data_IF_593879191115
#
_entry.id   IF_593879191115
#
_cell.length_a   1.000
_cell.length_b   1.000
_cell.length_c   1.000
_cell.angle_alpha   90.00
_cell.angle_beta   90.00
_cell.angle_gamma   90.00
#
_symmetry.space_group_name_H-M   'P 1'
#
loop_
_entity.id
_entity.type
_entity.pdbx_description
1 polymer ?
#
# COMPACT_ATOMS: atom_id res chain seq x y z
N UNK A 1 -29.46 -21.41 76.24
CA UNK A 1 -30.56 -21.24 75.64
C UNK A 1 -30.24 -20.62 74.23
N UNK A 2 -30.27 -21.35 73.49
CA UNK A 2 -29.83 -20.95 72.12
C UNK A 2 -30.77 -20.11 71.34
N UNK A 3 -30.41 -18.62 71.21
CA UNK A 3 -31.11 -17.81 70.07
C UNK A 3 -30.99 -18.21 68.53
N UNK A 4 -31.77 -19.26 67.88
CA UNK A 4 -31.43 -19.43 66.32
C UNK A 4 -32.03 -17.81 65.69
N UNK A 5 -30.67 -17.29 65.49
CA UNK A 5 -31.36 -15.78 64.38
C UNK A 5 -31.17 -16.45 63.31
N UNK A 6 -31.98 -16.98 62.47
CA UNK A 6 -32.52 -16.68 60.81
C UNK A 6 -31.87 -15.50 60.53
N UNK A 7 -31.00 -15.44 59.99
CA UNK A 7 -30.22 -14.31 59.04
C UNK A 7 -30.87 -14.83 57.32
N UNK A 8 -32.13 -13.64 57.51
CA UNK A 8 -32.48 -13.39 55.89
C UNK A 8 -31.90 -13.41 55.12
N UNK A 9 -31.26 -13.97 54.04
CA UNK A 9 -30.48 -13.64 52.85
C UNK A 9 -30.71 -12.53 51.97
N UNK A 10 -29.47 -11.52 51.40
CA UNK A 10 -29.47 -10.93 50.46
C UNK A 10 -30.42 -10.58 49.27
N UNK A 11 -30.53 -11.66 49.34
CA UNK A 11 -31.37 -12.13 47.76
C UNK A 11 -32.84 -12.28 48.67
N UNK A 12 -33.48 -12.82 49.73
CA UNK A 12 -34.31 -12.86 50.21
C UNK A 12 -34.70 -10.93 50.23
N UNK A 13 -33.79 -10.28 51.06
CA UNK A 13 -33.95 -8.86 51.29
C UNK A 13 -34.27 -8.48 50.00
N UNK A 14 -33.48 -8.60 48.90
CA UNK A 14 -34.21 -8.11 47.37
C UNK A 14 -35.54 -8.13 47.36
N UNK A 15 -35.67 -9.21 47.03
CA UNK A 15 -37.01 -9.97 46.63
C UNK A 15 -37.97 -9.42 47.63
N UNK A 16 -38.17 -9.30 49.03
CA UNK A 16 -38.91 -8.55 49.89
C UNK A 16 -39.14 -7.05 49.24
N UNK A 17 -37.96 -6.53 49.37
CA UNK A 17 -37.75 -4.76 48.67
C UNK A 17 -38.26 -4.74 47.31
N UNK A 18 -38.17 -5.61 45.93
CA UNK A 18 -39.06 -5.02 44.86
C UNK A 18 -40.47 -5.55 45.23
N UNK A 19 -40.73 -6.47 46.27
CA UNK A 19 -42.22 -7.04 46.20
C UNK A 19 -42.62 -5.49 46.73
N UNK A 20 -42.07 -5.05 47.80
CA UNK A 20 -43.12 -3.77 48.59
C UNK A 20 -42.90 -2.73 48.05
N UNK A 21 -41.46 -2.61 46.50
CA UNK A 21 -42.10 -1.06 46.10
C UNK A 21 -42.91 -1.41 44.30
N UNK A 22 -43.38 -2.77 44.39
CA UNK A 22 -44.44 -2.86 42.95
C UNK A 22 -45.43 -2.94 43.47
N UNK A 23 -45.68 -2.99 44.90
CA UNK A 23 -46.80 -2.31 45.39
C UNK A 23 -47.01 -0.75 45.90
N UNK A 24 -48.32 -0.10 45.58
CA UNK A 24 -48.27 0.94 45.97
C UNK A 24 -48.18 1.04 47.15
N UNK A 25 -47.16 1.56 47.90
CA UNK A 25 -46.48 1.79 49.34
C UNK A 25 -47.24 2.57 50.28
N UNK A 26 -47.82 2.82 51.07
CA UNK A 26 -48.45 3.68 52.29
C UNK A 26 -48.26 3.77 53.80
N UNK A 27 -47.60 4.98 53.61
CA UNK A 27 -47.87 4.81 55.87
C UNK A 27 -49.07 5.19 55.65
N UNK A 28 -49.81 4.68 56.76
CA UNK A 28 -51.16 4.73 57.16
C UNK A 28 -50.72 5.48 58.62
N UNK A 29 -51.29 6.52 59.18
CA UNK A 29 -51.49 6.87 60.46
C UNK A 29 -52.78 7.36 61.12
N UNK A 30 -52.21 6.56 62.43
CA UNK A 30 -53.51 6.07 62.69
C UNK A 30 -54.13 6.65 64.07
N UNK A 31 -55.38 6.90 64.44
CA UNK A 31 -55.70 7.22 65.82
C UNK A 31 -57.40 7.54 65.96
N UNK A 32 -57.66 8.43 66.92
CA UNK A 32 -58.95 8.95 67.38
C UNK A 32 -59.23 9.62 68.64
N UNK A 33 -59.88 10.83 68.52
CA UNK A 33 -60.45 11.61 69.32
C UNK A 33 -61.24 10.88 70.12
N UNK A 34 -61.84 9.97 70.18
CA UNK A 34 -62.84 9.44 71.01
C UNK A 34 -61.71 9.19 72.74
N UNK A 35 -62.53 9.53 73.83
CA UNK A 35 -61.16 9.36 75.17
C UNK A 35 -61.20 7.76 75.19
N UNK A 36 -62.16 6.82 74.73
CA UNK A 36 -62.20 5.29 74.99
C UNK A 36 -61.56 4.32 73.69
N UNK A 37 -60.99 5.58 72.97
CA UNK A 37 -60.14 4.46 71.92
C UNK A 37 -58.60 4.00 72.40
N UNK A 38 -58.95 2.27 72.81
CA UNK A 38 -57.37 2.31 72.97
C UNK A 38 -57.18 1.61 71.86
N UNK A 39 -55.78 1.89 71.21
CA UNK A 39 -54.71 1.62 69.91
C UNK A 39 -54.49 0.03 70.45
N UNK A 40 -54.50 -0.50 71.46
CA UNK A 40 -53.82 -2.10 71.44
C UNK A 40 -55.26 -2.68 71.39
N UNK A 41 -56.42 -2.68 71.34
CA UNK A 41 -57.64 -3.13 71.45
C UNK A 41 -57.96 -3.55 69.67
N UNK A 42 -57.44 -2.53 68.87
CA UNK A 42 -57.68 -2.42 66.92
C UNK A 42 -56.62 -3.55 66.68
N UNK A 43 -55.64 -3.87 67.29
CA UNK A 43 -54.33 -4.53 67.06
C UNK A 43 -54.46 -5.74 67.15
N UNK A 44 -55.79 -6.39 67.18
CA UNK A 44 -55.78 -7.80 67.28
C UNK A 44 -57.36 -7.95 67.04
N UNK A 45 -57.45 -8.34 65.78
CA UNK A 45 -56.71 -9.27 64.63
C UNK A 45 -55.63 -7.67 63.95
N UNK A 46 -54.47 -8.09 63.64
CA UNK A 46 -53.96 -7.07 62.81
C UNK A 46 -53.84 -6.82 61.26
N UNK A 47 -55.05 -6.44 61.05
CA UNK A 47 -55.55 -6.65 59.40
C UNK A 47 -56.34 -5.26 59.24
N UNK A 48 -55.91 -4.77 57.95
CA UNK A 48 -56.11 -4.00 57.31
C UNK A 48 -57.61 -3.57 57.68
N UNK A 49 -58.67 -4.31 57.42
CA UNK A 49 -59.92 -3.17 57.77
C UNK A 49 -60.24 -3.10 59.17
N UNK A 50 -59.39 -3.43 59.70
CA UNK A 50 -59.59 -3.33 61.49
C UNK A 50 -59.36 -2.19 61.56
N UNK A 51 -58.09 -1.23 61.07
CA UNK A 51 -57.41 -0.48 61.10
C UNK A 51 -58.30 0.90 60.38
N UNK A 52 -59.20 1.01 59.03
CA UNK A 52 -59.21 1.71 57.64
C UNK A 52 -60.30 2.44 58.78
N UNK A 53 -61.15 2.47 59.23
CA UNK A 53 -62.02 3.40 60.01
C UNK A 53 -60.55 4.15 61.09
N UNK A 54 -59.74 4.06 61.62
CA UNK A 54 -59.34 5.15 62.24
C UNK A 54 -57.87 5.75 61.59
N UNK A 55 -57.65 5.32 60.33
CA UNK A 55 -56.75 6.35 59.62
C UNK A 55 -57.41 7.18 59.13
N UNK A 56 -56.40 8.86 59.60
CA UNK A 56 -56.62 9.67 59.67
C UNK A 56 -56.07 10.50 58.49
N UNK A 57 -54.82 10.16 58.10
CA UNK A 57 -54.59 10.32 56.42
C UNK A 57 -53.25 8.68 56.18
N UNK A 58 -53.15 8.90 54.85
CA UNK A 58 -52.28 8.35 54.18
C UNK A 58 -51.36 9.21 53.21
N UNK A 59 -49.85 8.74 53.02
CA UNK A 59 -49.00 9.18 52.28
C UNK A 59 -48.11 7.99 51.32
N UNK A 60 -47.40 8.44 50.65
CA UNK A 60 -46.99 7.26 49.34
C UNK A 60 -45.55 7.19 50.04
N UNK A 61 -44.52 5.71 50.38
CA UNK A 61 -43.72 5.88 50.51
C UNK A 61 -42.59 6.28 49.82
N UNK A 62 -41.78 7.61 49.97
CA UNK A 62 -41.36 7.88 48.92
C UNK A 62 -39.89 6.78 48.61
N UNK A 63 -39.50 5.99 49.43
CA UNK A 63 -38.09 5.09 48.84
C UNK A 63 -38.50 4.10 50.09
N UNK A 64 -37.47 3.09 49.68
CA UNK A 64 -37.51 1.77 50.77
C UNK A 64 -36.00 1.01 50.27
N UNK A 65 -35.54 0.68 51.75
CA UNK A 65 -33.96 0.32 51.50
C UNK A 65 -33.61 -0.21 52.95
N UNK A 66 -32.57 -1.11 53.20
CA UNK A 66 -32.42 -1.32 54.26
C UNK A 66 -30.96 -0.66 54.62
N UNK A 67 -31.10 -0.05 56.17
CA UNK A 67 -29.81 0.19 56.57
C UNK A 67 -28.34 -0.68 56.87
N UNK A 68 -26.86 0.08 57.19
CA UNK A 68 -26.04 -0.99 57.50
C UNK A 68 -26.17 -2.24 58.84
N UNK A 69 -27.33 -1.54 59.48
CA UNK A 69 -27.44 -2.62 60.36
C UNK A 69 -28.69 -3.57 59.65
N UNK A 70 -28.95 -4.09 58.47
CA UNK A 70 -30.18 -4.46 58.20
C UNK A 70 -31.61 -4.48 58.57
N UNK A 71 -31.79 -3.25 58.52
CA UNK A 71 -33.25 -3.07 58.95
C UNK A 71 -34.03 -2.29 57.99
N UNK A 72 -35.34 -3.02 57.62
CA UNK A 72 -36.24 -2.08 56.77
C UNK A 72 -35.95 -0.71 57.08
N UNK A 73 -36.43 0.02 55.74
CA UNK A 73 -36.60 1.52 56.09
C UNK A 73 -37.23 1.96 55.19
N UNK A 74 -38.20 2.83 55.68
CA UNK A 74 -39.30 3.43 55.03
C UNK A 74 -39.24 5.02 55.28
N UNK A 75 -38.50 5.90 54.16
CA UNK A 75 -38.84 7.28 54.12
C UNK A 75 -40.13 8.04 53.37
N UNK A 76 -40.59 8.81 54.15
CA UNK A 76 -41.74 9.39 54.46
C UNK A 76 -41.48 10.73 54.30
N UNK A 77 -41.97 11.63 52.92
CA UNK A 77 -42.09 12.63 53.05
C UNK A 77 -43.68 13.49 53.67
N UNK A 78 -43.19 13.94 54.82
CA UNK A 78 -44.26 14.75 55.42
C UNK A 78 -44.92 15.90 54.94
N UNK A 79 -46.32 16.11 54.64
CA UNK A 79 -46.11 17.75 54.41
C UNK A 79 -46.35 19.00 55.46
N UNK A 80 -44.99 20.09 54.87
CA UNK A 80 -45.68 21.02 55.69
C UNK A 80 -47.18 21.44 55.88
N UNK A 81 -48.08 21.50 54.54
CA UNK A 81 -49.12 22.37 54.91
C UNK A 81 -50.57 22.02 55.61
N UNK A 82 -50.35 20.49 55.84
CA UNK A 82 -51.38 19.51 56.24
C UNK A 82 -51.48 19.72 58.10
N UNK A 83 -52.69 20.18 58.45
CA UNK A 83 -52.41 19.76 60.02
C UNK A 83 -53.83 18.76 60.44
N UNK A 84 -53.82 17.61 61.44
CA UNK A 84 -54.94 17.14 61.65
C UNK A 84 -55.44 16.94 63.28
N UNK A 85 -56.30 17.42 63.73
CA UNK A 85 -57.30 17.81 64.86
C UNK A 85 -57.02 16.25 65.90
N UNK A 86 -57.24 14.55 65.06
CA UNK A 86 -56.99 13.72 66.22
C UNK A 86 -55.40 13.41 66.32
N UNK A 87 -54.88 12.71 67.84
CA UNK A 87 -53.58 12.38 67.99
C UNK A 87 -52.87 11.16 67.19
N UNK A 88 -52.13 10.83 66.30
CA UNK A 88 -51.67 9.86 65.84
C UNK A 88 -50.96 8.99 67.12
N UNK A 89 -51.77 7.64 66.76
CA UNK A 89 -51.09 7.18 68.23
C UNK A 89 -50.35 5.53 67.86
N UNK A 90 -50.41 5.56 66.34
CA UNK A 90 -49.76 4.93 65.70
C UNK A 90 -49.57 5.19 63.94
N UNK A 91 -48.06 4.49 63.54
CA UNK A 91 -48.09 4.36 62.05
C UNK A 91 -47.95 2.89 61.20
N UNK A 92 -49.13 2.00 60.68
CA UNK A 92 -48.82 1.25 59.97
C UNK A 92 -47.89 1.23 58.58
N UNK A 93 -47.59 0.41 57.75
CA UNK A 93 -47.01 0.83 56.98
C UNK A 93 -47.69 -0.41 55.63
N UNK A 94 -48.11 -0.51 54.75
CA UNK A 94 -49.44 -1.86 53.96
C UNK A 94 -49.37 -0.61 52.48
N UNK A 95 -50.20 -1.70 51.73
CA UNK A 95 -50.87 -1.62 50.58
C UNK A 95 -52.59 -1.40 50.90
N UNK A 96 -53.17 -0.69 50.44
CA UNK A 96 -54.62 -0.11 50.64
C UNK A 96 -54.76 -1.00 49.15
N UNK A 97 -54.14 -1.04 48.45
CA UNK A 97 -55.11 -1.68 46.76
C UNK A 97 -54.81 -3.27 47.73
N UNK A 98 -53.75 -3.82 48.06
CA UNK A 98 -53.57 -5.14 48.63
C UNK A 98 -54.85 -5.48 49.88
N UNK A 99 -55.09 -4.86 50.99
CA UNK A 99 -55.36 -4.78 51.74
C UNK A 99 -54.69 -5.49 53.16
N UNK A 100 -53.28 -4.97 52.53
CA UNK A 100 -51.76 -5.96 53.38
C UNK A 100 -51.13 -5.04 54.32
N UNK A 101 -50.95 -5.39 55.48
CA UNK A 101 -50.13 -4.30 56.05
C UNK A 101 -48.81 -5.29 56.43
N UNK A 102 -47.63 -4.71 56.43
CA UNK A 102 -46.49 -5.04 56.43
C UNK A 102 -45.93 -4.64 57.59
N UNK A 103 -45.84 -3.66 58.39
CA UNK A 103 -45.84 -3.53 59.70
C UNK A 103 -46.24 -2.49 60.32
N UNK A 104 -46.30 -1.85 61.74
CA UNK A 104 -46.67 -1.30 62.66
C UNK A 104 -45.72 -0.66 63.86
N UNK A 105 -45.93 0.52 64.33
CA UNK A 105 -44.99 1.32 65.01
C UNK A 105 -46.53 1.94 66.11
N UNK A 106 -46.40 1.71 67.31
CA UNK A 106 -47.03 2.50 67.66
C UNK A 106 -45.87 4.20 67.92
N UNK A 107 -46.57 5.51 68.41
CA UNK A 107 -46.10 6.23 68.67
C UNK A 107 -46.57 6.73 70.15
N UNK A 108 -46.14 7.93 70.52
CA UNK A 108 -46.49 8.69 71.34
C UNK A 108 -47.75 9.07 70.81
N UNK A 109 -48.64 9.85 72.05
CA UNK A 109 -49.57 10.38 71.42
C UNK A 109 -49.38 12.09 70.46
N UNK A 110 -49.05 12.01 68.87
CA UNK A 110 -48.53 13.17 68.26
C UNK A 110 -49.41 13.73 67.50
N UNK A 111 -49.66 14.90 67.81
CA UNK A 111 -50.40 15.61 66.70
C UNK A 111 -49.64 16.46 65.58
N UNK A 112 -50.04 16.52 64.35
CA UNK A 112 -49.71 17.15 63.53
C UNK A 112 -50.29 18.43 63.33
N UNK A 113 -49.14 19.42 63.29
CA UNK A 113 -49.51 20.96 63.13
C UNK A 113 -48.86 21.34 61.57
N UNK A 114 -49.46 22.57 61.40
CA UNK A 114 -49.21 23.13 59.96
C UNK A 114 -47.33 23.82 60.45
N UNK A 115 -46.62 23.86 59.18
CA UNK A 115 -45.79 24.26 59.53
C UNK A 115 -44.99 23.45 59.74
N UNK A 116 -44.81 22.41 60.61
CA UNK A 116 -44.03 20.95 60.62
C UNK A 116 -44.14 19.80 59.70
N UNK A 117 -43.11 19.65 58.75
CA UNK A 117 -43.29 18.72 57.80
C UNK A 117 -41.57 17.77 58.09
N UNK A 118 -40.88 17.82 57.07
CA UNK A 118 -40.37 16.96 56.51
C UNK A 118 -39.82 16.02 55.73
N UNK A 119 -38.63 15.24 55.72
CA UNK A 119 -38.28 13.45 55.59
C UNK A 119 -38.23 13.00 56.64
N UNK A 120 -38.60 12.13 57.05
CA UNK A 120 -38.86 10.82 58.10
C UNK A 120 -38.56 9.85 57.53
N UNK A 121 -37.96 8.47 58.17
CA UNK A 121 -37.52 7.28 58.19
C UNK A 121 -37.98 6.36 59.54
N UNK A 122 -39.10 5.47 58.62
CA UNK A 122 -39.59 4.48 59.64
C UNK A 122 -38.50 3.34 59.76
N UNK A 123 -38.23 2.52 60.85
CA UNK A 123 -37.53 1.37 60.90
C UNK A 123 -38.27 0.35 61.26
N UNK A 124 -38.13 -0.86 60.47
CA UNK A 124 -38.43 -1.75 61.30
C UNK A 124 -37.71 -2.98 61.06
N UNK A 125 -37.29 -3.69 62.16
CA UNK A 125 -36.63 -5.01 61.75
C UNK A 125 -37.66 -5.96 61.54
N UNK A 126 -36.96 -7.08 60.63
CA UNK A 126 -37.71 -8.17 59.91
C UNK A 126 -38.13 -9.65 60.70
N UNK A 127 -37.29 -9.36 62.20
CA UNK A 127 -37.34 -10.75 63.35
C UNK A 127 -38.51 -10.49 64.01
N UNK A 128 -39.42 -9.74 63.30
CA UNK A 128 -41.44 -10.30 63.97
C UNK A 128 -41.62 -9.53 65.58
N UNK A 129 -40.88 -8.29 65.90
CA UNK A 129 -41.21 -7.53 66.69
C UNK A 129 -41.16 -5.77 66.49
N UNK A 130 -41.76 -5.23 67.20
CA UNK A 130 -42.54 -3.83 66.97
C UNK A 130 -41.09 -2.97 66.42
N UNK A 131 -41.76 -1.96 65.27
CA UNK A 131 -41.29 -0.97 64.63
C UNK A 131 -40.58 0.40 66.07
N UNK A 132 -40.09 1.15 65.37
CA UNK A 132 -39.27 1.92 66.51
C UNK A 132 -39.24 3.59 65.31
N UNK A 133 -39.45 4.77 65.94
CA UNK A 133 -39.30 6.06 64.66
C UNK A 133 -38.57 7.24 65.58
N UNK A 134 -37.46 7.53 64.66
CA UNK A 134 -36.11 7.98 65.56
C UNK A 134 -36.63 9.43 64.37
N UNK A 135 -36.57 10.31 65.57
CA UNK A 135 -36.43 11.26 64.81
C UNK A 135 -34.55 12.17 64.85
N UNK A 136 -34.04 12.95 63.89
CA UNK A 136 -33.10 13.78 63.82
C UNK A 136 -33.30 14.71 63.46
N UNK A 137 -32.22 16.09 63.84
CA UNK A 137 -31.96 17.27 63.78
C UNK A 137 -30.97 17.84 63.33
N UNK A 138 -30.66 18.15 61.39
CA UNK A 138 -29.36 18.36 60.86
C UNK A 138 -29.45 19.42 59.82
N UNK A 139 -28.66 20.19 60.30
CA UNK A 139 -29.17 21.53 59.32
C UNK A 139 -29.31 21.35 57.32
N UNK A 140 -29.93 21.05 56.89
CA UNK A 140 -30.30 21.24 55.39
C UNK A 140 -30.28 22.67 54.40
N UNK A 141 -29.43 22.35 53.99
CA UNK A 141 -29.13 22.91 52.77
C UNK A 141 -30.30 23.12 51.68
N UNK A 142 -31.24 24.10 51.55
CA UNK A 142 -32.16 24.16 50.32
C UNK A 142 -31.92 23.22 48.67
N UNK A 143 -33.11 22.66 48.36
CA UNK A 143 -32.94 22.09 47.08
C UNK A 143 -32.65 22.82 46.08
N UNK A 144 -32.98 24.40 45.97
CA UNK A 144 -32.77 25.64 45.35
C UNK A 144 -31.23 26.08 45.22
N UNK A 145 -30.75 25.82 46.62
CA UNK A 145 -29.23 25.94 46.69
C UNK A 145 -28.39 25.01 46.16
N UNK A 146 -28.36 23.57 46.40
CA UNK A 146 -28.22 22.54 45.83
C UNK A 146 -28.10 22.69 44.24
N UNK A 147 -29.11 23.06 43.88
CA UNK A 147 -29.18 23.27 42.14
C UNK A 147 -28.12 24.78 41.66
N UNK A 148 -28.33 25.60 41.78
CA UNK A 148 -27.17 26.70 42.12
C UNK A 148 -25.40 26.32 42.40
N UNK A 149 -25.70 25.36 43.25
CA UNK A 149 -23.65 25.24 43.32
C UNK A 149 -24.04 23.90 41.92
N UNK A 150 -24.69 23.03 42.00
CA UNK A 150 -24.46 22.54 41.08
C UNK A 150 -24.61 23.00 39.21
N UNK A 151 -25.08 23.66 39.20
CA UNK A 151 -24.71 24.79 38.21
C UNK A 151 -23.18 25.40 37.91
N UNK A 152 -23.01 25.67 38.91
CA UNK A 152 -21.43 26.79 38.95
C UNK A 152 -20.57 25.59 38.66
N UNK A 153 -20.79 23.91 39.47
CA UNK A 153 -19.62 23.09 39.22
C UNK A 153 -19.81 23.01 37.75
N UNK A 154 -20.17 22.83 37.33
CA UNK A 154 -20.26 22.40 36.11
C UNK A 154 -19.84 23.39 34.67
N UNK A 155 -20.27 24.92 35.14
CA UNK A 155 -19.53 25.75 34.43
C UNK A 155 -18.39 25.58 34.60
N UNK A 156 -17.38 25.74 36.02
CA UNK A 156 -16.03 25.55 36.01
C UNK A 156 -15.65 24.86 35.37
N UNK A 157 -16.06 23.60 35.90
CA UNK A 157 -15.78 22.06 34.88
C UNK A 157 -15.34 21.80 33.34
N UNK A 158 -16.53 22.95 32.76
CA UNK A 158 -16.46 23.19 31.41
C UNK A 158 -15.46 23.85 30.64
N UNK A 159 -15.27 25.12 31.56
CA UNK A 159 -14.39 26.22 31.12
C UNK A 159 -12.94 25.39 31.32
N UNK A 160 -12.56 24.98 32.43
CA UNK A 160 -10.98 24.28 32.53
C UNK A 160 -10.73 22.62 31.39
N UNK A 161 -11.95 22.37 31.11
CA UNK A 161 -11.36 21.30 29.86
C UNK A 161 -11.64 22.19 28.85
N UNK A 162 -12.19 22.91 28.22
CA UNK A 162 -11.80 23.84 27.17
C UNK A 162 -10.30 24.65 26.98
N UNK A 163 -10.39 25.63 28.11
CA UNK A 163 -8.61 25.82 28.07
C UNK A 163 -7.94 25.02 28.42
N UNK A 164 -8.02 23.69 28.91
CA UNK A 164 -6.89 22.63 28.86
C UNK A 164 -6.51 21.61 26.81
N UNK A 165 -7.88 21.46 26.44
CA UNK A 165 -7.69 20.96 24.71
C UNK A 165 -7.39 22.10 23.95
N UNK A 166 -7.68 23.08 24.15
CA UNK A 166 -6.82 24.62 23.38
C UNK A 166 -5.85 24.31 23.79
N UNK A 167 -4.83 24.56 24.77
CA UNK A 167 -3.46 24.45 24.93
C UNK A 167 -2.95 23.35 24.44
N UNK A 168 -3.48 22.08 24.52
CA UNK A 168 -2.92 21.04 24.09
C UNK A 168 -2.97 20.81 22.36
N UNK A 169 -4.24 21.59 21.60
CA UNK A 169 -4.43 21.87 20.24
C UNK A 169 -3.24 22.72 19.61
N UNK A 170 -2.85 23.83 20.42
CA UNK A 170 -1.89 24.66 19.93
C UNK A 170 -0.59 24.22 20.23
N UNK A 171 -0.12 23.04 21.22
CA UNK A 171 1.18 22.02 21.12
C UNK A 171 1.10 21.19 20.54
N UNK A 172 -0.18 20.58 19.35
CA UNK A 172 0.01 19.24 18.88
C UNK A 172 0.25 20.07 17.30
N UNK A 173 -0.43 21.40 16.84
CA UNK A 173 -0.37 21.61 15.31
C UNK A 173 1.09 21.94 14.80
N UNK A 174 2.17 22.55 15.70
CA UNK A 174 3.53 22.29 15.15
C UNK A 174 4.00 20.83 15.05
N UNK A 175 3.71 19.90 15.92
CA UNK A 175 3.99 18.82 15.89
C UNK A 175 3.64 17.97 14.44
N UNK A 176 2.13 18.11 14.27
CA UNK A 176 1.39 18.15 12.66
C UNK A 176 2.22 18.15 11.73
N UNK A 177 2.06 19.58 11.29
CA UNK A 177 3.11 20.41 10.47
C UNK A 177 4.78 19.24 10.42
N UNK A 178 5.44 19.41 11.27
CA UNK A 178 6.50 18.99 11.58
C UNK A 178 6.32 17.42 10.54
N UNK A 179 5.52 16.38 11.16
CA UNK A 179 5.50 14.81 10.75
C UNK A 179 5.31 15.20 9.08
N UNK A 180 4.00 16.43 8.29
CA UNK A 180 3.88 16.53 7.27
C UNK A 180 5.34 16.82 6.29
N UNK A 181 5.64 17.78 6.99
CA UNK A 181 7.23 17.96 6.29
C UNK A 181 8.38 17.10 5.96
N UNK A 182 8.46 16.43 7.21
CA UNK A 182 9.16 15.08 7.56
C UNK A 182 8.40 14.67 6.25
N UNK A 183 7.49 13.48 6.14
CA UNK A 183 6.61 12.64 5.10
C UNK A 183 7.20 13.21 3.55
N UNK A 184 6.67 14.52 3.88
CA UNK A 184 7.62 14.86 2.23
C UNK A 184 8.58 14.84 1.76
N UNK A 185 9.48 15.72 2.88
CA UNK A 185 10.99 15.52 2.53
C UNK A 185 11.48 13.87 1.99
N UNK A 186 10.84 12.86 3.20
CA UNK A 186 11.17 11.36 2.46
C UNK A 186 10.61 11.08 1.57
N UNK A 187 9.57 10.89 0.89
CA UNK A 187 8.91 10.83 -0.68
C UNK A 187 10.25 11.85 -1.16
N UNK A 188 9.82 12.96 -1.04
CA UNK A 188 11.37 13.36 -2.10
C UNK A 188 12.84 12.87 -2.28
N UNK A 189 13.06 12.80 -1.29
CA UNK A 189 14.31 11.71 -1.11
C UNK A 189 14.15 10.62 -1.77
N UNK A 190 13.09 9.72 -1.35
CA UNK A 190 13.35 8.13 -2.01
C UNK A 190 12.69 8.35 -3.92
N UNK A 191 12.05 9.35 -4.36
CA UNK A 191 11.79 9.52 -5.65
C UNK A 191 12.73 9.90 -6.17
N UNK A 192 13.82 10.83 -5.85
CA UNK A 192 15.05 11.40 -6.16
C UNK A 192 15.96 10.33 -6.30
N UNK A 193 16.20 9.79 -5.26
CA UNK A 193 16.80 7.99 -5.28
C UNK A 193 16.82 7.27 -6.18
N UNK A 194 15.19 6.89 -6.71
CA UNK A 194 14.37 6.21 -7.36
C UNK A 194 14.90 7.29 -9.00
N UNK A 195 15.18 8.32 -9.55
CA UNK A 195 15.18 8.78 -10.63
C UNK A 195 16.45 8.11 -10.46
N UNK A 196 17.75 8.58 -9.64
CA UNK A 196 19.08 8.29 -10.07
C UNK A 196 19.39 6.99 -10.42
N UNK A 197 18.54 5.99 -9.55
CA UNK A 197 18.35 4.84 -10.59
C UNK A 197 18.15 4.69 -11.19
N UNK A 198 16.68 5.01 -11.98
CA UNK A 198 16.51 4.70 -12.60
C UNK A 198 17.11 5.20 -14.25
N UNK A 199 17.95 6.94 -13.75
CA UNK A 199 18.60 7.29 -14.65
C UNK A 199 20.15 6.46 -15.30
N UNK A 200 20.43 6.16 -14.21
CA UNK A 200 21.89 4.84 -14.50
C UNK A 200 21.75 3.64 -15.06
N UNK A 201 20.20 3.36 -14.48
CA UNK A 201 19.97 1.97 -15.36
C UNK A 201 20.14 2.14 -16.71
N UNK A 202 19.38 3.10 -17.56
CA UNK A 202 19.06 3.67 -18.42
C UNK A 202 20.30 4.43 -19.07
N UNK A 203 20.83 4.85 -18.98
CA UNK A 203 22.34 4.95 -19.30
C UNK A 203 23.24 3.64 -19.80
N UNK A 204 22.91 3.07 -18.52
CA UNK A 204 23.62 1.67 -18.68
C UNK A 204 23.33 0.86 -20.07
N UNK A 205 21.79 0.59 -20.01
CA UNK A 205 21.09 0.11 -20.93
C UNK A 205 21.42 0.63 -22.23
N UNK A 206 21.31 2.06 -22.58
CA UNK A 206 22.22 2.64 -23.35
C UNK A 206 23.44 2.63 -23.96
N UNK A 207 24.46 2.73 -23.22
CA UNK A 207 25.43 2.04 -23.22
C UNK A 207 25.97 1.11 -23.95
N UNK A 208 25.04 -0.37 -24.03
CA UNK A 208 25.00 -1.46 -24.33
C UNK A 208 24.38 -1.74 -25.42
N UNK A 209 23.50 -0.44 -25.89
CA UNK A 209 22.85 -0.71 -26.81
C UNK A 209 23.59 -0.59 -28.02
N UNK A 210 24.94 0.87 -27.74
CA UNK A 210 25.31 1.07 -28.46
C UNK A 210 26.68 0.44 -28.50
N UNK A 211 27.16 -0.05 -27.79
CA UNK A 211 27.83 -1.40 -28.15
C UNK A 211 27.74 -2.12 -28.90
N UNK A 212 26.19 -3.13 -28.64
CA UNK A 212 25.64 -4.07 -29.41
C UNK A 212 25.29 -3.15 -30.97
N UNK A 213 25.33 -2.05 -31.13
CA UNK A 213 25.05 -1.60 -32.46
C UNK A 213 26.82 -1.45 -33.39
N UNK A 214 27.52 -1.21 -32.75
CA UNK A 214 29.06 -1.65 -33.20
C UNK A 214 29.46 -2.60 -33.10
N UNK A 215 29.43 -3.85 -32.92
CA UNK A 215 29.50 -5.29 -33.49
C UNK A 215 28.85 -5.44 -34.83
N UNK A 216 30.64 -6.05 -35.57
CA UNK A 216 30.57 -6.00 -36.71
C UNK A 216 30.53 -4.87 -37.67
N UNK A 217 30.83 -3.75 -37.11
CA UNK A 217 31.98 -2.64 -37.64
C UNK A 217 33.24 -2.58 -38.00
N UNK A 218 33.40 -2.46 -39.26
CA UNK A 218 34.66 -2.57 -39.82
C UNK A 218 35.54 -1.10 -39.52
N UNK A 219 36.50 -1.13 -38.85
CA UNK A 219 37.26 -0.15 -38.39
C UNK A 219 38.92 0.14 -38.71
N UNK A 220 39.06 1.30 -39.57
CA UNK A 220 40.42 1.57 -40.00
C UNK A 220 41.51 1.93 -38.42
N UNK A 221 42.93 1.55 -38.70
CA UNK A 221 43.73 1.58 -37.66
C UNK A 221 45.14 2.25 -37.67
N UNK A 222 45.64 3.90 -37.64
CA UNK A 222 46.73 4.29 -38.30
C UNK A 222 47.39 4.00 -36.60
N UNK A 223 48.17 2.50 -36.72
CA UNK A 223 49.10 2.16 -35.81
C UNK A 223 49.12 0.59 -35.70
N UNK A 224 49.96 0.12 -35.11
CA UNK A 224 50.51 -1.39 -34.54
C UNK A 224 50.51 -2.25 -34.25
N UNK A 225 49.03 -2.00 -33.62
CA UNK A 225 48.40 -3.16 -32.70
C UNK A 225 46.53 -3.32 -33.08
N UNK A 226 45.68 -4.06 -33.36
CA UNK A 226 44.27 -3.72 -32.57
C UNK A 226 43.54 -3.51 -30.95
N UNK A 227 42.67 -2.91 -30.91
CA UNK A 227 42.59 -2.75 -30.19
C UNK A 227 42.07 -3.75 -29.30
N UNK A 228 41.56 -4.10 -27.78
CA UNK A 228 41.41 -5.41 -27.47
C UNK A 228 40.04 -5.84 -27.53
N UNK A 229 39.13 -4.67 -28.17
CA UNK A 229 37.87 -5.02 -28.60
C UNK A 229 37.48 -5.21 -30.15
N UNK A 230 38.57 -5.21 -30.80
CA UNK A 230 38.53 -5.36 -32.19
C UNK A 230 39.29 -6.86 -32.41
N UNK A 231 38.62 -7.57 -33.93
CA UNK A 231 39.41 -9.00 -34.05
C UNK A 231 40.21 -8.84 -35.36
N UNK A 232 41.68 -8.86 -35.92
CA UNK A 232 41.71 -8.99 -37.18
C UNK A 232 41.11 -10.07 -38.01
N UNK A 233 40.96 -9.35 -39.43
CA UNK A 233 40.20 -9.90 -39.98
C UNK A 233 40.84 -10.87 -41.07
N UNK A 234 40.21 -11.99 -41.60
CA UNK A 234 40.90 -13.20 -42.13
C UNK A 234 40.71 -14.05 -40.92
N UNK A 235 40.40 -14.42 -39.82
CA UNK A 235 40.29 -15.23 -38.64
C UNK A 235 39.61 -15.61 -38.53
N UNK A 236 39.61 -17.55 -37.88
CA UNK A 236 38.71 -17.96 -37.67
C UNK A 236 37.88 -18.15 -36.54
N UNK A 237 36.61 -17.72 -35.80
CA UNK A 237 36.15 -17.51 -34.71
C UNK A 237 35.52 -18.96 -34.37
N UNK A 238 35.25 -18.59 -32.92
CA UNK A 238 34.40 -19.95 -32.41
C UNK A 238 32.91 -18.84 -32.45
N UNK A 239 31.63 -19.76 -32.40
CA UNK A 239 30.43 -18.92 -32.22
C UNK A 239 30.30 -18.42 -30.84
N UNK A 240 30.76 -19.14 -29.67
CA UNK A 240 30.58 -18.96 -28.60
C UNK A 240 31.55 -17.83 -27.93
N UNK A 241 32.37 -17.74 -28.47
CA UNK A 241 33.64 -16.65 -28.14
C UNK A 241 32.72 -15.26 -28.22
N UNK A 242 32.34 -15.38 -29.09
CA UNK A 242 31.80 -13.52 -29.99
C UNK A 242 30.18 -13.92 -30.50
N UNK A 243 29.20 -14.35 -30.00
CA UNK A 243 28.05 -14.59 -30.29
C UNK A 243 27.12 -13.69 -31.11
N UNK A 244 27.39 -12.28 -30.57
CA UNK A 244 26.67 -11.79 -31.29
C UNK A 244 27.37 -11.13 -32.62
N UNK A 245 28.25 -11.43 -32.78
CA UNK A 245 28.98 -10.96 -34.43
C UNK A 245 28.64 -12.22 -35.30
N UNK A 246 28.87 -13.50 -34.36
CA UNK A 246 28.55 -14.45 -35.19
C UNK A 246 27.11 -14.70 -35.86
N UNK A 247 26.15 -14.42 -34.71
CA UNK A 247 24.25 -13.89 -34.98
C UNK A 247 24.42 -12.73 -36.41
N UNK A 248 25.25 -11.47 -36.32
CA UNK A 248 24.70 -10.20 -36.83
C UNK A 248 25.08 -10.74 -38.78
N UNK A 249 26.50 -12.36 -38.61
CA UNK A 249 27.34 -11.89 -39.13
C UNK A 249 26.47 -13.34 -40.75
N UNK A 250 25.82 -14.06 -40.28
CA UNK A 250 24.97 -15.25 -40.65
C UNK A 250 24.55 -15.19 -42.27
N UNK A 251 25.17 -16.09 -43.19
CA UNK A 251 24.85 -15.76 -44.42
C UNK A 251 25.99 -15.22 -44.92
N UNK A 252 26.96 -14.31 -44.79
CA UNK A 252 28.16 -13.48 -44.88
C UNK A 252 28.79 -14.26 -45.11
N UNK A 253 29.86 -14.62 -46.17
CA UNK A 253 30.70 -15.12 -47.06
C UNK A 253 31.86 -15.99 -45.68
N UNK A 254 31.19 -17.06 -45.00
CA UNK A 254 32.66 -17.61 -44.45
C UNK A 254 31.86 -17.90 -42.65
N UNK A 255 30.27 -17.82 -42.89
CA UNK A 255 29.20 -17.67 -41.94
C UNK A 255 28.06 -18.78 -42.28
N UNK A 256 28.15 -19.69 -42.45
CA UNK A 256 26.78 -21.21 -42.41
C UNK A 256 26.19 -21.16 -41.14
N UNK A 257 26.09 -20.53 -40.04
CA UNK A 257 25.28 -21.15 -38.82
C UNK A 257 26.36 -22.09 -37.93
N UNK A 258 27.59 -22.41 -38.53
CA UNK A 258 28.20 -23.10 -37.99
C UNK A 258 28.79 -22.51 -36.69
N UNK A 259 29.60 -24.15 -35.44
CA UNK A 259 30.60 -23.78 -34.60
C UNK A 259 31.36 -22.34 -34.62
N UNK A 260 32.20 -22.37 -36.02
CA UNK A 260 33.22 -21.51 -36.56
C UNK A 260 32.67 -20.92 -37.56
N UNK A 261 32.64 -19.61 -37.72
CA UNK A 261 32.63 -18.62 -38.88
C UNK A 261 34.10 -17.72 -39.04
N UNK A 262 34.27 -17.52 -40.17
CA UNK A 262 35.43 -16.84 -40.47
C UNK A 262 35.23 -15.18 -40.58
N UNK A 263 36.07 -14.67 -40.49
CA UNK A 263 35.80 -12.66 -40.98
C UNK A 263 36.32 -12.40 -42.22
N UNK A 264 35.64 -11.85 -43.18
CA UNK A 264 36.37 -11.20 -44.73
C UNK A 264 37.81 -11.16 -44.56
N UNK A 265 38.19 -11.43 -45.62
CA UNK A 265 39.58 -11.46 -46.03
C UNK A 265 40.10 -9.75 -45.68
N UNK A 266 41.44 -9.58 -45.36
CA UNK A 266 42.33 -8.23 -45.31
C UNK A 266 42.79 -8.16 -46.11
N UNK A 267 43.06 -6.86 -46.63
CA UNK A 267 44.10 -6.01 -47.47
C UNK A 267 43.15 -5.97 -48.54
N UNK A 268 41.80 -5.95 -48.71
CA UNK A 268 41.15 -5.58 -50.23
C UNK A 268 39.99 -4.18 -49.63
N UNK A 269 39.82 -3.60 -50.98
CA UNK A 269 39.39 -2.51 -51.04
C UNK A 269 37.82 -2.74 -50.90
N UNK A 270 37.08 -1.96 -50.15
CA UNK A 270 35.66 -2.09 -49.17
C UNK A 270 34.65 -1.40 -50.09
N UNK A 271 34.02 -1.36 -51.04
CA UNK A 271 32.50 -1.08 -51.75
C UNK A 271 31.75 -1.17 -51.04
N UNK A 272 30.78 0.17 -51.07
CA UNK A 272 29.20 0.27 -50.24
C UNK A 272 28.56 -0.51 -51.33
N UNK A 273 27.66 -1.35 -51.00
CA UNK A 273 26.29 -1.17 -51.33
C UNK A 273 25.18 -0.95 -51.09
N UNK A 274 23.94 -1.08 -51.70
CA UNK A 274 22.68 -0.78 -51.54
C UNK A 274 22.12 -2.07 -51.28
N UNK A 275 22.18 -3.72 -51.97
CA UNK A 275 21.68 -4.60 -52.19
C UNK A 275 22.50 -5.51 -50.86
N UNK A 276 21.66 -5.92 -50.01
CA UNK A 276 22.19 -6.68 -48.87
C UNK A 276 22.60 -8.15 -49.18
N UNK A 277 21.98 -8.71 -50.15
CA UNK A 277 22.74 -9.93 -50.85
C UNK A 277 24.41 -9.80 -51.23
N UNK A 278 24.84 -8.65 -51.45
CA UNK A 278 26.47 -8.48 -52.28
C UNK A 278 26.72 -8.22 -51.03
N UNK A 279 26.64 -8.28 -49.44
CA UNK A 279 27.59 -7.60 -48.55
C UNK A 279 28.17 -8.93 -48.20
N UNK A 280 29.59 -8.47 -47.83
CA UNK A 280 30.46 -9.93 -47.61
C UNK A 280 30.98 -10.78 -49.07
N UNK A 281 30.71 -10.42 -50.05
CA UNK A 281 30.80 -10.79 -51.58
C UNK A 281 32.31 -10.11 -51.55
N UNK A 282 33.14 -11.01 -52.25
CA UNK A 282 34.52 -10.60 -53.27
C UNK A 282 34.17 -10.90 -54.40
N UNK A 283 34.43 -9.10 -54.94
CA UNK A 283 34.81 -8.72 -56.26
C UNK A 283 36.25 -9.04 -56.89
N UNK A 284 36.90 -9.38 -57.71
CA UNK A 284 38.26 -9.48 -58.03
C UNK A 284 38.58 -7.85 -58.89
N UNK A 285 39.56 -7.87 -58.73
CA UNK A 285 40.31 -6.44 -59.36
C UNK A 285 40.66 -6.34 -60.33
N UNK A 286 40.17 -5.24 -61.16
CA UNK A 286 40.08 -5.01 -62.29
C UNK A 286 40.60 -3.68 -62.99
N UNK A 287 41.18 -3.72 -64.59
CA UNK A 287 41.01 -2.21 -64.99
C UNK A 287 39.82 -2.35 -66.10
N UNK A 288 39.56 -1.34 -66.30
CA UNK A 288 38.88 -0.70 -67.75
C UNK A 288 39.63 -1.23 -68.63
N UNK A 289 38.45 -1.98 -69.82
CA UNK A 289 39.37 -2.61 -70.93
C UNK A 289 39.46 -1.45 -71.49
N UNK A 290 40.94 -1.18 -72.07
CA UNK A 290 41.18 0.05 -72.80
C UNK A 290 40.95 -0.34 -73.88
N UNK A 291 40.25 0.04 -75.12
CA UNK A 291 39.68 -0.07 -76.91
C UNK A 291 40.04 0.84 -77.42
N UNK A 292 40.10 0.70 -78.65
CA UNK A 292 40.82 1.73 -79.49
C UNK A 292 40.58 1.23 -80.94
N UNK A 293 40.48 2.32 -81.97
CA UNK A 293 41.21 2.13 -83.52
C UNK A 293 42.34 3.05 -83.50
N UNK A 294 43.01 2.53 -84.88
CA UNK A 294 43.95 3.87 -85.39
C UNK A 294 44.05 3.45 -86.78
N UNK A 295 44.61 3.75 -87.64
CA UNK A 295 45.60 3.66 -88.64
C UNK A 295 46.71 3.12 -89.02
N UNK A 296 46.82 1.97 -89.48
CA UNK A 296 49.01 1.69 -89.52
C UNK A 296 48.61 1.09 -90.70
N UNK A 297 50.04 0.83 -90.87
CA UNK A 297 50.62 0.19 -91.67
C UNK A 297 50.83 -1.32 -91.83
N UNK A 298 50.22 -1.74 -93.15
CA UNK A 298 50.15 -3.52 -92.80
C UNK A 298 51.44 -4.33 -92.63
N UNK A 299 51.90 -4.48 -91.49
CA UNK A 299 52.67 -5.85 -91.01
C UNK A 299 52.43 -5.96 -89.60
N UNK A 300 52.63 -7.45 -89.65
CA UNK A 300 52.70 -8.20 -88.02
C UNK A 300 51.77 -7.72 -86.89
N UNK A 301 50.38 -7.92 -86.90
CA UNK A 301 49.76 -7.44 -85.64
C UNK A 301 49.93 -8.69 -84.79
N UNK A 302 50.25 -8.71 -83.44
CA UNK A 302 50.06 -9.59 -82.71
C UNK A 302 49.80 -9.16 -81.55
N UNK A 303 48.90 -9.54 -80.05
CA UNK A 303 48.91 -9.25 -78.85
C UNK A 303 47.71 -8.57 -78.70
N UNK A 304 47.68 -7.30 -77.87
CA UNK A 304 46.59 -6.66 -78.04
C UNK A 304 45.94 -5.92 -79.13
N UNK A 305 46.55 -5.62 -80.27
CA UNK A 305 46.54 -5.18 -81.48
C UNK A 305 45.60 -6.52 -82.57
N UNK A 306 44.83 -5.91 -83.21
CA UNK A 306 44.25 -7.11 -84.38
C UNK A 306 43.44 -6.20 -85.46
N UNK A 307 43.84 -7.30 -86.49
CA UNK A 307 42.88 -6.22 -87.65
C UNK A 307 41.68 -6.05 -87.39
N UNK A 308 41.40 -4.54 -87.47
CA UNK A 308 39.66 -4.58 -87.02
C UNK A 308 38.60 -4.30 -88.29
N UNK A 309 39.69 -4.55 -89.59
CA UNK A 309 38.82 -4.59 -91.15
C UNK A 309 38.94 -3.13 -91.62
N UNK A 310 39.18 -3.31 -92.96
CA UNK A 310 38.55 -2.05 -93.70
C UNK A 310 40.14 -1.50 -94.45
N UNK A 311 40.19 -1.44 -95.76
CA UNK A 311 41.21 -0.95 -96.48
C UNK A 311 41.29 1.17 -95.81
N UNK A 312 42.04 1.08 -95.05
CA UNK A 312 42.56 2.61 -94.49
C UNK A 312 42.35 3.39 -95.78
N UNK A 313 42.31 4.54 -95.93
CA UNK A 313 42.77 5.70 -96.81
C UNK A 313 44.21 5.62 -97.01
N UNK A 314 44.69 5.79 -98.39
CA UNK A 314 46.11 5.29 -98.31
C UNK A 314 47.12 6.57 -98.12
N UNK A 315 47.94 6.42 -97.07
CA UNK A 315 49.12 7.47 -97.12
C UNK A 315 49.01 8.03 -98.22
N UNK A 316 49.56 9.44 -98.01
CA UNK A 316 49.53 10.11 -99.27
C UNK A 316 50.65 10.04 -100.39
N UNK A 317 51.51 8.96 -100.22
CA UNK A 317 52.45 8.18 -100.68
C UNK A 317 52.14 7.16 -101.74
N UNK A 318 50.60 6.47 -101.62
CA UNK A 318 50.09 5.32 -102.15
C UNK A 318 50.32 3.80 -101.28
N UNK A 319 50.79 4.34 -99.83
CA UNK A 319 50.63 3.08 -99.37
C UNK A 319 49.39 2.27 -98.53
N UNK A 320 49.02 1.05 -98.75
CA UNK A 320 48.04 0.85 -98.00
C UNK A 320 47.50 0.35 -96.93
N UNK A 321 47.08 1.49 -96.10
CA UNK A 321 46.52 1.70 -94.86
C UNK A 321 46.18 0.40 -93.99
N UNK A 322 45.63 -0.19 -93.16
CA UNK A 322 44.75 -0.85 -92.73
C UNK A 322 44.63 -0.41 -91.29
N UNK A 323 43.47 -0.52 -91.03
CA UNK A 323 42.23 0.03 -89.63
C UNK A 323 43.13 -1.15 -88.45
N UNK A 324 43.71 -1.20 -87.13
CA UNK A 324 44.15 -2.10 -86.53
C UNK A 324 43.45 -1.36 -85.24
N UNK A 325 42.77 -2.18 -84.36
CA UNK A 325 42.57 -2.60 -83.24
C UNK A 325 43.55 -2.60 -81.94
N UNK A 326 42.71 -1.87 -81.14
CA UNK A 326 43.66 -2.21 -79.91
C UNK A 326 43.05 -2.94 -78.86
N UNK A 327 43.28 -3.74 -77.88
CA UNK A 327 42.56 -4.48 -76.87
C UNK A 327 43.38 -5.15 -75.83
N UNK A 328 43.17 -4.15 -74.70
CA UNK A 328 44.26 -4.33 -73.67
C UNK A 328 44.25 -5.77 -72.96
N UNK A 329 43.22 -6.03 -72.84
CA UNK A 329 42.38 -7.24 -72.33
C UNK A 329 42.73 -8.72 -72.97
N UNK A 330 43.38 -8.57 -74.26
CA UNK A 330 43.92 -9.40 -75.08
C UNK A 330 45.07 -10.01 -74.67
N UNK A 331 45.81 -9.32 -74.00
CA UNK A 331 47.38 -9.73 -73.59
C UNK A 331 47.27 -10.14 -72.07
N UNK A 332 46.64 -8.79 -71.12
CA UNK A 332 46.62 -8.88 -69.71
C UNK A 332 45.43 -9.43 -68.99
N UNK A 333 45.00 -9.93 -68.87
CA UNK A 333 43.59 -10.41 -68.26
C UNK A 333 42.95 -9.36 -67.34
N UNK A 334 44.04 -8.54 -66.83
CA UNK A 334 43.59 -7.15 -65.67
C UNK A 334 42.91 -6.47 -66.26
N UNK A 335 42.82 -6.30 -67.95
CA UNK A 335 42.28 -4.97 -68.70
C UNK A 335 40.63 -5.42 -68.87
N UNK A 336 39.54 -5.17 -68.74
CA UNK A 336 38.17 -5.48 -69.28
C UNK A 336 38.18 -5.89 -67.53
N UNK A 337 38.45 -6.32 -66.46
CA UNK A 337 37.83 -6.84 -65.51
C UNK A 337 37.01 -5.71 -64.15
N UNK A 338 36.82 -4.29 -64.27
CA UNK A 338 36.53 -3.15 -63.41
C UNK A 338 36.56 -1.79 -64.15
N UNK A 339 35.84 -0.80 -63.37
CA UNK A 339 35.67 0.39 -63.89
C UNK A 339 36.78 1.49 -63.53
N UNK A 340 37.70 1.10 -62.96
CA UNK A 340 38.73 2.29 -61.94
C UNK A 340 39.97 1.63 -62.34
N UNK A 341 41.34 2.05 -61.64
CA UNK A 341 42.76 1.92 -61.86
C UNK A 341 42.97 2.41 -60.42
N UNK A 342 43.79 0.99 -59.64
CA UNK A 342 44.39 1.43 -58.47
C UNK A 342 45.47 2.37 -58.08
N UNK A 343 45.11 3.50 -57.69
CA UNK A 343 46.36 4.39 -57.23
C UNK A 343 47.05 4.77 -55.97
N UNK A 344 48.14 5.20 -55.44
CA UNK A 344 48.19 5.08 -54.19
C UNK A 344 47.98 5.35 -53.20
N UNK A 345 48.21 4.47 -52.10
CA UNK A 345 47.64 4.20 -50.96
C UNK A 345 48.39 4.51 -49.16
N UNK A 346 47.43 4.70 -48.40
CA UNK A 346 48.10 4.29 -47.12
C UNK A 346 48.09 3.58 -46.26
N UNK A 347 48.94 2.34 -45.60
CA UNK A 347 48.35 0.82 -45.34
C UNK A 347 48.12 1.41 -43.72
N UNK A 348 46.76 0.78 -43.42
CA UNK A 348 46.10 1.05 -42.38
C UNK A 348 46.14 -0.82 -41.73
N UNK A 349 45.34 -0.52 -40.19
CA UNK A 349 45.41 -2.21 -39.72
C UNK A 349 43.76 -2.42 -39.84
N UNK A 350 43.15 -3.13 -40.37
CA UNK A 350 41.78 -3.71 -40.14
C UNK A 350 41.31 -4.38 -38.81
N UNK A 351 40.11 -3.90 -38.93
CA UNK A 351 39.42 -4.85 -37.47
C UNK A 351 38.41 -4.71 -37.44
N UNK A 352 37.70 -5.67 -37.17
CA UNK A 352 36.24 -5.88 -36.92
C UNK A 352 35.53 -5.76 -35.55
N UNK A 353 35.05 -4.49 -34.98
CA UNK A 353 34.47 -4.62 -33.32
C UNK A 353 33.42 -5.52 -33.17
N UNK A 354 34.64 -6.45 -32.32
CA UNK A 354 33.49 -7.83 -31.57
C UNK A 354 33.10 -7.68 -30.26
N UNK A 355 33.68 -6.11 -29.09
CA UNK A 355 33.96 -6.10 -27.85
C UNK A 355 35.23 -7.03 -27.22
N UNK A 356 35.15 -7.33 -26.14
CA UNK A 356 36.08 -8.22 -25.86
C UNK A 356 35.58 -9.72 -25.57
N UNK A 357 36.19 -10.77 -25.67
CA UNK A 357 35.72 -12.35 -25.90
C UNK A 357 35.08 -12.07 -24.12
N UNK A 358 33.94 -13.03 -24.54
CA UNK A 358 33.46 -13.66 -23.24
C UNK A 358 34.08 -14.30 -22.10
N UNK A 359 33.49 -13.97 -21.12
CA UNK A 359 34.45 -14.86 -19.91
C UNK A 359 34.11 -16.47 -20.03
N UNK A 360 35.17 -17.46 -19.46
CA UNK A 360 34.74 -19.12 -19.76
C UNK A 360 33.48 -19.08 -18.65
N UNK A 361 33.17 -18.86 -17.97
CA UNK A 361 31.96 -19.44 -17.10
C UNK A 361 30.50 -18.70 -17.78
N UNK A 362 30.65 -17.52 -18.45
CA UNK A 362 30.04 -17.00 -19.20
C UNK A 362 29.69 -17.98 -20.88
N UNK A 363 30.31 -18.33 -20.97
CA UNK A 363 30.67 -19.41 -22.27
C UNK A 363 29.89 -20.82 -21.89
N UNK A 364 30.71 -21.13 -20.52
CA UNK A 364 29.86 -22.48 -20.91
C UNK A 364 27.87 -22.45 -20.12
N UNK A 365 27.91 -21.12 -19.67
CA UNK A 365 26.24 -20.86 -19.38
C UNK A 365 25.49 -20.72 -20.44
N UNK A 366 25.86 -20.15 -21.79
CA UNK A 366 25.12 -19.89 -22.90
C UNK A 366 25.58 -20.73 -24.04
N UNK A 367 26.41 -21.79 -23.89
CA UNK A 367 26.33 -22.59 -25.18
C UNK A 367 25.56 -23.90 -25.55
N UNK A 368 24.80 -24.11 -24.43
CA UNK A 368 23.64 -24.84 -24.75
C UNK A 368 22.62 -24.15 -25.13
N UNK A 369 22.36 -22.88 -25.57
CA UNK A 369 21.18 -21.75 -25.78
C UNK A 369 21.77 -21.77 -27.43
N UNK A 370 23.06 -21.44 -27.31
CA UNK A 370 24.14 -20.93 -28.85
C UNK A 370 23.50 -22.42 -29.61
N UNK A 371 24.00 -23.46 -28.95
CA UNK A 371 23.59 -25.22 -29.53
C UNK A 371 22.42 -25.07 -30.50
N UNK A 372 21.14 -24.85 -29.37
CA UNK A 372 20.06 -25.04 -30.15
C UNK A 372 19.57 -23.92 -31.11
N UNK A 373 20.15 -22.46 -30.91
CA UNK A 373 19.75 -21.70 -31.79
C UNK A 373 20.54 -21.73 -33.31
N UNK A 374 21.92 -22.55 -33.28
CA UNK A 374 22.39 -22.98 -34.44
C UNK A 374 21.36 -24.05 -34.93
N UNK A 375 21.23 -24.85 -34.90
CA UNK A 375 20.36 -25.50 -34.84
C UNK A 375 18.96 -25.65 -36.00
N UNK A 376 18.23 -24.48 -35.55
CA UNK A 376 17.43 -23.61 -35.87
C UNK A 376 17.31 -22.65 -36.91
N UNK A 377 18.52 -22.38 -36.91
CA UNK A 377 19.33 -21.36 -37.89
C UNK A 377 19.96 -22.15 -38.88
N UNK A 378 20.33 -23.90 -38.82
CA UNK A 378 20.43 -24.19 -40.21
C UNK A 378 19.32 -25.09 -40.78
N UNK A 379 18.27 -25.70 -39.89
CA UNK A 379 16.97 -25.67 -40.57
C UNK A 379 16.39 -25.06 -41.52
N UNK A 380 16.10 -23.61 -40.95
CA UNK A 380 15.81 -22.98 -41.56
C UNK A 380 16.68 -22.25 -43.16
N UNK A 381 18.06 -22.14 -43.12
CA UNK A 381 18.94 -22.20 -43.82
C UNK A 381 18.56 -23.29 -44.85
N UNK A 382 18.78 -24.79 -44.54
CA UNK A 382 18.58 -26.01 -45.27
C UNK A 382 16.92 -25.63 -45.83
N UNK A 383 16.17 -25.53 -45.57
CA UNK A 383 14.55 -25.39 -45.88
C UNK A 383 14.22 -24.33 -47.11
N UNK A 384 15.25 -22.95 -46.93
CA UNK A 384 14.73 -21.92 -47.96
C UNK A 384 15.89 -22.28 -49.03
N UNK A 385 16.24 -23.00 -49.22
CA UNK A 385 17.09 -23.39 -50.55
C UNK A 385 16.61 -24.19 -51.49
N UNK A 386 15.46 -24.90 -50.90
CA UNK A 386 14.70 -25.76 -51.77
C UNK A 386 13.76 -25.01 -52.49
#
# INVERSE_FOLDING_TARGET
>A
MLKIQTQISDQSKNEILELIKSQSTQAFFIGSLESDFDIHSVLSPLEYESLKEHIIFSIDVRSAFYDELGNLCFEILLPYETSYAEPIEAIAIGSATNKSLYCIALTPKIQKLEGVGGNFVFKTDLKGESAEMVFKTDHYISEAELQNFNAFLEFVRSDLKKETIDKINIALKPIEKFNQSLQEIERKTTLQALNDYLDNALMLARKEREKRDKIGKKDYFYRSYLPSTHIKLNQILKAADYPLLWFYSIQARGNDGGVYFRLPQDGLYSKGTRNTDEVGKLSLEGLPNIIGTFIAQHQGISGAFYTYGGSGVGFFNGGGGVTAGFDASRINPIYGQAEGVEVSHIAYLEGVFADTPLSQATIEAIEPTIGAFRTEIQKEITQGAN
#
